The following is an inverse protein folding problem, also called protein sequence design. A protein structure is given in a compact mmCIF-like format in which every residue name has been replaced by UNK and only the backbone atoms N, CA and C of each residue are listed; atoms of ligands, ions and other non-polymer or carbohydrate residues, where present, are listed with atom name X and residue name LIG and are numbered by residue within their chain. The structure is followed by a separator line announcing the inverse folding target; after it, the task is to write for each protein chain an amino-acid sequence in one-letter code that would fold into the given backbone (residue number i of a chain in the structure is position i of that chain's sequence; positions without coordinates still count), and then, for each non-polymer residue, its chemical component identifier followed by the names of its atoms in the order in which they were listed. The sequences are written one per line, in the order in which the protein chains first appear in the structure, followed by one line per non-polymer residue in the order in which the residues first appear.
data_IF_170972045850
#
_entry.id   IF_170972045850
#
_cell.length_a   1.000
_cell.length_b   1.000
_cell.length_c   1.000
_cell.angle_alpha   90.00
_cell.angle_beta   90.00
_cell.angle_gamma   90.00
#
_symmetry.space_group_name_H-M   'P 1'
#
loop_
_entity.id
_entity.type
_entity.pdbx_description
1 polymer ?
#
# COMPACT_ATOMS: atom_id res chain seq x y z
N UNK A 1 -7.13 14.01 23.52
CA UNK A 1 -5.88 15.02 22.69
C UNK A 1 -4.96 13.96 21.54
N UNK A 2 -4.91 14.36 20.47
CA UNK A 2 -4.51 13.75 19.42
C UNK A 2 -3.15 13.91 19.49
N UNK A 3 -2.39 14.70 20.27
CA UNK A 3 -1.23 14.90 19.44
C UNK A 3 -0.41 14.79 18.38
N UNK A 4 -0.90 15.02 17.73
CA UNK A 4 -0.56 15.25 15.82
C UNK A 4 -0.62 13.78 15.17
N UNK A 5 -1.21 13.16 16.15
CA UNK A 5 -1.19 11.33 15.62
C UNK A 5 -1.96 11.25 14.12
N UNK A 6 -1.00 10.93 13.44
CA UNK A 6 -2.42 10.90 11.63
C UNK A 6 -3.11 9.40 11.45
N UNK A 7 -2.93 8.55 12.64
CA UNK A 7 -3.53 7.14 12.65
C UNK A 7 -5.04 6.98 12.88
N UNK A 8 -5.67 6.13 12.21
CA UNK A 8 -6.75 5.53 12.97
C UNK A 8 -6.98 4.05 14.01
N UNK A 9 -7.54 3.88 14.82
CA UNK A 9 -6.70 2.57 15.45
C UNK A 9 -7.79 1.76 15.03
N UNK A 10 -8.90 1.70 14.61
CA UNK A 10 -9.39 0.58 14.15
C UNK A 10 -10.10 -0.24 14.71
N UNK A 11 -10.25 -0.04 15.96
CA UNK A 11 -10.75 -0.67 17.18
C UNK A 11 -9.26 -1.85 17.36
N UNK A 12 -8.25 -1.71 17.13
CA UNK A 12 -7.42 -2.99 17.64
C UNK A 12 -6.51 -2.37 18.04
N UNK A 13 -5.56 -3.62 18.54
CA UNK A 13 -3.96 -2.93 19.35
C UNK A 13 -2.89 -2.90 17.94
N UNK A 14 -2.08 -2.14 17.98
CA UNK A 14 -0.93 -1.70 17.39
C UNK A 14 -0.52 -2.81 16.55
N UNK A 15 -0.33 -4.10 17.03
CA UNK A 15 0.47 -5.36 16.47
C UNK A 15 -0.46 -6.07 15.48
N UNK A 16 -2.09 -5.95 15.70
CA UNK A 16 -3.32 -6.46 14.79
C UNK A 16 -3.20 -5.47 13.81
N UNK A 17 -3.09 -4.16 13.90
CA UNK A 17 -3.62 -3.59 13.51
C UNK A 17 -2.88 -3.46 12.19
N UNK A 18 -1.35 -3.35 12.20
CA UNK A 18 -0.18 -3.76 11.41
C UNK A 18 -0.46 -4.80 10.76
N UNK A 19 -0.78 -6.16 11.17
CA UNK A 19 -0.77 -7.14 10.40
C UNK A 19 -2.60 -6.84 9.50
N UNK A 20 -3.02 -6.41 9.95
CA UNK A 20 -4.61 -5.98 9.07
C UNK A 20 -4.16 -4.99 8.14
N UNK A 21 -3.45 -4.26 8.12
CA UNK A 21 -2.89 -3.24 6.87
C UNK A 21 -1.80 -4.30 6.14
N UNK A 22 -1.42 -4.75 6.30
CA UNK A 22 -0.19 -5.42 5.84
C UNK A 22 -1.07 -6.30 4.49
N UNK A 23 -1.71 -7.19 5.52
CA UNK A 23 -2.76 -8.21 4.26
C UNK A 23 -3.68 -7.76 3.48
N UNK A 24 -4.26 -6.51 3.86
CA UNK A 24 -5.09 -5.67 3.33
C UNK A 24 -3.76 -4.95 1.74
N UNK A 25 -2.98 -4.72 2.14
CA UNK A 25 -2.02 -3.97 1.02
C UNK A 25 -1.78 -5.18 0.18
N UNK A 26 -1.32 -6.42 0.44
CA UNK A 26 -0.95 -7.27 -0.57
C UNK A 26 -2.44 -8.06 -1.33
N UNK A 27 -3.84 -7.80 -0.88
CA UNK A 27 -5.16 -7.91 -1.32
C UNK A 27 -5.19 -7.28 -2.38
N UNK A 28 -4.77 -5.86 -2.06
CA UNK A 28 -4.76 -4.63 -3.01
C UNK A 28 -4.06 -4.94 -4.51
N UNK A 29 -2.57 -5.43 -3.75
CA UNK A 29 -1.21 -5.58 -4.40
C UNK A 29 -1.89 -6.23 -5.51
N UNK A 30 -2.61 -7.60 -5.17
CA UNK A 30 -2.78 -8.67 -6.33
C UNK A 30 -4.16 -8.71 -7.16
N UNK A 31 -5.36 -8.10 -6.33
CA UNK A 31 -6.37 -7.64 -7.08
C UNK A 31 -6.55 -6.79 -7.94
N UNK A 32 -5.54 -5.37 -7.58
CA UNK A 32 -5.65 -4.24 -7.95
C UNK A 32 -6.89 -3.38 -7.23
N UNK A 33 -7.90 -4.16 -6.98
CA UNK A 33 -8.87 -3.38 -6.35
C UNK A 33 -9.61 -4.33 -5.17
N UNK A 34 -10.01 -4.07 -4.38
CA UNK A 34 -10.73 -4.20 -3.21
C UNK A 34 -11.91 -3.76 -2.53
N UNK A 35 -12.70 -4.36 -1.65
CA UNK A 35 -14.19 -3.45 -1.64
C UNK A 35 -13.83 -3.79 0.51
N UNK A 36 -13.65 -2.81 0.66
CA UNK A 36 -13.66 -2.61 2.13
C UNK A 36 -14.60 -1.39 2.90
N UNK A 37 -14.10 -1.34 4.39
CA UNK A 37 -15.22 0.32 4.83
C UNK A 37 -14.53 1.41 4.25
N UNK A 38 -14.92 2.46 4.52
CA UNK A 38 -14.15 4.07 4.43
C UNK A 38 -13.15 4.35 4.65
N UNK A 39 -13.36 4.09 6.02
CA UNK A 39 -12.46 4.02 7.33
C UNK A 39 -10.91 3.42 6.87
N UNK A 40 -11.12 1.99 6.48
CA UNK A 40 -10.24 1.30 6.48
C UNK A 40 -9.35 1.69 5.05
N UNK A 41 -9.82 2.01 4.52
CA UNK A 41 -9.78 2.03 3.14
C UNK A 41 -8.84 3.44 2.86
N UNK A 42 -9.32 4.61 3.77
CA UNK A 42 -8.38 5.93 3.84
C UNK A 42 -7.03 5.47 4.66
N UNK A 43 -7.10 5.15 5.83
CA UNK A 43 -6.22 3.71 6.35
C UNK A 43 -4.95 3.49 5.58
N UNK A 44 -5.67 2.46 4.75
CA UNK A 44 -4.93 1.69 3.74
C UNK A 44 -4.45 2.46 2.81
N UNK A 45 -4.64 3.46 2.12
CA UNK A 45 -3.82 3.83 1.33
C UNK A 45 -2.44 4.71 1.16
N UNK A 46 -2.26 5.07 2.99
CA UNK A 46 -1.04 5.46 3.03
C UNK A 46 -0.24 4.34 3.00
N UNK A 47 -0.30 3.28 3.74
CA UNK A 47 0.59 2.18 3.30
C UNK A 47 1.12 1.91 1.95
N UNK A 48 -0.21 1.70 1.00
CA UNK A 48 -0.23 1.15 -0.62
C UNK A 48 0.87 2.31 -0.83
N UNK A 49 0.51 3.07 -1.25
CA UNK A 49 1.45 4.50 -1.70
C UNK A 49 2.51 4.17 -0.89
N UNK A 50 3.12 4.23 -0.30
CA UNK A 50 4.42 3.90 -0.17
C UNK A 50 4.95 3.06 -0.33
N UNK A 51 4.72 1.66 -0.50
CA UNK A 51 5.05 -0.05 -1.01
C UNK A 51 5.16 0.73 -2.58
N UNK A 52 4.27 1.55 -3.43
CA UNK A 52 4.54 2.04 -4.64
C UNK A 52 5.78 3.23 -4.47
N UNK A 53 5.71 3.74 -3.94
CA UNK A 53 7.12 4.74 -3.91
C UNK A 53 8.44 4.01 -4.20
N UNK A 54 8.36 2.74 -3.17
CA UNK A 54 9.52 2.22 -3.14
C UNK A 54 10.07 1.56 -4.31
N UNK A 55 8.66 1.14 -4.89
CA UNK A 55 9.19 0.32 -6.65
C UNK A 55 9.49 1.75 -7.36
N UNK A 56 8.76 2.38 -7.04
CA UNK A 56 9.24 3.69 -8.03
C UNK A 56 10.87 4.09 -8.00
N UNK A 57 11.24 4.46 -6.97
CA UNK A 57 12.72 4.72 -6.63
C UNK A 57 13.80 3.42 -6.87
N UNK A 58 13.30 2.50 -6.78
CA UNK A 58 14.03 1.14 -7.21
C UNK A 58 14.50 0.75 -8.79
N UNK A 59 12.95 1.52 -9.56
CA UNK A 59 13.39 1.61 -10.51
C UNK A 59 14.23 2.76 -11.38
N UNK A 60 14.59 3.68 -10.98
CA UNK A 60 15.12 4.96 -11.05
C UNK A 60 16.81 4.62 -11.15
N UNK A 61 16.83 3.35 -10.23
CA UNK A 61 17.99 3.10 -10.38
C UNK A 61 18.87 1.91 -11.26
N UNK A 62 20.16 2.29 -11.64
CA UNK A 62 20.56 1.14 -12.87
C UNK A 62 21.40 -0.20 -12.32
N UNK A 63 21.12 -1.11 -12.00
CA UNK A 63 21.28 -1.97 -11.33
C UNK A 63 22.76 -2.59 -12.24
N UNK A 64 23.12 -2.15 -13.31
CA UNK A 64 24.41 -2.26 -13.64
C UNK A 64 25.80 -1.61 -12.81
N UNK A 65 25.35 -0.57 -12.26
CA UNK A 65 26.42 -0.03 -11.21
C UNK A 65 26.30 -0.58 -9.52
N UNK A 66 26.90 -1.15 -9.28
CA UNK A 66 27.22 -1.34 -8.20
C UNK A 66 26.67 -0.65 -6.92
N UNK A 67 27.01 0.27 -7.10
CA UNK A 67 26.78 1.57 -5.88
C UNK A 67 25.05 1.44 -5.83
N UNK A 68 24.62 1.84 -6.77
CA UNK A 68 22.73 1.74 -7.43
C UNK A 68 22.39 0.60 -6.89
N UNK A 69 23.14 -0.55 -7.41
CA UNK A 69 22.07 -2.02 -7.40
C UNK A 69 22.01 -2.14 -5.69
N UNK A 70 23.02 -1.80 -4.71
CA UNK A 70 23.35 -1.82 -3.36
C UNK A 70 21.98 -0.72 -2.75
N UNK A 71 21.69 -0.21 -3.15
CA UNK A 71 20.96 0.99 -2.85
C UNK A 71 19.24 0.27 -3.06
N UNK A 72 19.15 0.05 -4.43
CA UNK A 72 17.79 -0.33 -5.03
C UNK A 72 17.86 -1.83 -4.30
N UNK A 73 18.95 -2.84 -3.87
CA UNK A 73 18.29 -3.80 -3.03
C UNK A 73 17.93 -3.42 -1.43
N UNK A 74 18.50 -2.37 -0.66
CA UNK A 74 17.86 -1.83 0.18
C UNK A 74 16.38 -1.82 0.12
N UNK A 75 16.24 -0.97 -1.00
CA UNK A 75 15.05 -0.87 -0.82
C UNK A 75 13.79 -1.79 -1.11
N UNK A 76 14.33 -2.55 -2.05
CA UNK A 76 12.98 -4.03 -2.22
C UNK A 76 13.20 -4.64 -0.72
N UNK A 77 14.48 -4.91 -0.04
CA UNK A 77 14.47 -5.37 1.40
C UNK A 77 13.16 -4.28 2.60
N UNK A 78 13.37 -2.94 2.29
CA UNK A 78 12.44 -2.49 2.95
C UNK A 78 10.84 -2.97 2.47
N UNK A 79 10.42 -3.03 1.53
CA UNK A 79 9.55 -3.50 0.96
C UNK A 79 8.88 -4.69 1.51
N UNK A 80 9.67 -5.81 1.30
CA UNK A 80 9.43 -7.14 2.07
C UNK A 80 9.14 -6.86 3.99
N UNK A 81 10.75 -5.42 4.05
CA UNK A 81 10.21 -5.92 5.67
C UNK A 81 8.89 -5.52 6.41
N UNK A 82 8.13 -4.97 5.02
CA UNK A 82 6.78 -4.44 5.44
C UNK A 82 5.75 -5.30 5.34
N UNK A 83 5.57 -6.23 4.12
CA UNK A 83 4.89 -6.70 2.92
C UNK A 83 5.02 -8.53 4.10
N UNK A 84 6.30 -8.60 3.45
CA UNK A 84 6.66 -10.15 4.34
C UNK A 84 5.79 -11.12 3.03
N UNK A 85 6.14 -10.75 2.06
CA UNK A 85 4.85 -11.37 0.84
C UNK A 85 6.29 -11.20 -0.49
N UNK A 86 7.36 -12.16 -0.66
CA UNK A 86 8.28 -11.93 -1.93
C UNK A 86 6.99 -11.77 -3.07
N UNK A 87 5.94 -12.69 -3.31
CA UNK A 87 5.12 -12.38 -4.73
C UNK A 87 4.59 -11.05 -4.82
N UNK A 88 4.36 -10.34 -3.77
CA UNK A 88 3.89 -8.97 -3.92
C UNK A 88 4.64 -8.06 -3.76
N UNK A 89 5.74 -8.46 -3.53
CA UNK A 89 7.14 -7.25 -3.49
C UNK A 89 7.32 -7.61 -4.88
N UNK A 90 7.58 -8.49 -5.91
CA UNK A 90 7.51 -8.85 -6.46
C UNK A 90 6.88 -7.97 -7.91
N UNK A 91 5.36 -8.39 -7.46
CA UNK A 91 4.34 -7.31 -8.20
C UNK A 91 4.27 -5.43 -8.80
N UNK A 92 4.69 -5.58 -7.39
CA UNK A 92 4.53 -4.11 -6.99
C UNK A 92 6.33 -3.81 -7.87
N UNK A 93 7.32 -4.24 -7.99
CA UNK A 93 8.37 -3.44 -8.39
C UNK A 93 8.60 -4.21 -9.71
N UNK A 94 8.15 -4.94 -10.20
CA UNK A 94 8.05 -5.07 -11.98
C UNK A 94 7.04 -4.48 -12.89
N UNK A 95 5.26 -4.62 -12.08
CA UNK A 95 4.49 -4.88 -12.81
C UNK A 95 3.35 -3.24 -12.68
N UNK A 96 3.84 -2.90 -11.24
CA UNK A 96 2.72 -1.77 -10.48
C UNK A 96 3.56 -0.49 -10.53
N UNK A 97 4.74 -0.51 -10.02
CA UNK A 97 5.82 1.02 -10.14
C UNK A 97 5.70 1.51 -11.62
N UNK A 98 6.31 0.51 -12.67
CA UNK A 98 6.34 0.98 -14.10
C UNK A 98 5.15 1.91 -14.43
N UNK A 99 4.10 1.27 -13.90
CA UNK A 99 3.07 1.99 -14.60
C UNK A 99 2.72 3.25 -13.84
N UNK A 100 3.68 3.79 -12.90
CA UNK A 100 3.09 5.25 -11.85
C UNK A 100 4.37 6.20 -11.94
N UNK A 101 5.79 6.02 -12.74
CA UNK A 101 7.34 6.87 -13.01
C UNK A 101 6.73 7.76 -13.65
N UNK A 102 5.91 8.34 -14.16
CA UNK A 102 5.35 9.76 -14.33
C UNK A 102 3.99 10.64 -13.65
N UNK A 103 3.72 9.52 -12.55
CA UNK A 103 2.48 9.93 -11.89
C UNK A 103 3.40 10.44 -10.08
N UNK A 104 3.35 11.59 -9.95
CA UNK A 104 3.76 11.86 -8.39
C UNK A 104 2.69 12.14 -7.12
N UNK A 105 2.56 10.83 -7.58
CA UNK A 105 1.70 10.57 -6.21
C UNK A 105 0.29 10.08 -6.50
N UNK A 106 -0.98 9.96 -5.60
CA UNK A 106 -2.39 9.67 -6.09
C UNK A 106 -2.54 8.44 -6.76
N UNK A 107 -1.49 7.61 -6.03
CA UNK A 107 -1.87 5.93 -7.29
C UNK A 107 -3.31 5.19 -6.81
N UNK A 108 -4.18 5.55 -5.74
CA UNK A 108 -4.93 4.99 -5.51
C UNK A 108 -6.44 6.18 -5.83
N UNK A 109 -7.61 5.29 -5.48
CA UNK A 109 -8.55 5.61 -5.68
C UNK A 109 -9.44 5.40 -4.80
N UNK A 110 -9.89 6.03 -3.86
CA UNK A 110 -11.56 5.01 -3.08
C UNK A 110 -12.44 5.56 -3.64
N UNK A 111 -13.61 5.14 -3.85
CA UNK A 111 -15.10 4.80 -4.29
C UNK A 111 -15.74 4.78 -3.43
N UNK A 112 -16.83 5.79 -2.63
CA UNK A 112 -17.50 5.61 -1.40
C UNK A 112 -19.09 4.61 -2.44
N UNK A 113 -19.31 3.17 -1.56
CA UNK A 113 -20.44 2.66 -3.18
C UNK A 113 -21.56 2.45 -2.19
N UNK A 114 -22.01 1.47 -0.97
CA UNK A 114 -22.83 1.84 0.00
C UNK A 114 -22.93 1.85 1.29
N UNK A 115 -24.30 1.49 2.16
CA UNK A 115 -23.91 1.18 3.62
C UNK A 115 -24.24 0.40 3.86
N UNK A 116 -23.29 -1.00 5.00
CA UNK A 116 -23.62 -2.30 4.92
C UNK A 116 -24.83 -2.73 5.93
N UNK A 117 -25.62 -3.45 5.36
CA UNK A 117 -27.15 -3.33 5.75
C UNK A 117 -27.28 -3.36 7.46
N UNK A 118 -26.16 -4.62 8.13
CA UNK A 118 -25.95 -5.20 9.16
C UNK A 118 -25.51 -4.31 10.23
N UNK A 119 -25.55 -3.12 10.34
CA UNK A 119 -24.76 -2.07 11.12
C UNK A 119 -24.29 -0.62 10.84
N UNK A 120 -24.73 -0.20 9.37
CA UNK A 120 -25.02 0.69 8.70
C UNK A 120 -23.38 1.18 8.81
N UNK A 121 -22.17 0.53 8.45
CA UNK A 121 -21.13 0.90 7.87
C UNK A 121 -20.86 1.49 6.99
N UNK A 122 -20.56 2.48 6.57
CA UNK A 122 -20.20 2.88 5.16
C UNK A 122 -19.08 2.30 4.22
N UNK A 123 -19.41 1.69 2.95
CA UNK A 123 -18.37 0.72 2.52
C UNK A 123 -18.16 1.77 0.55
N UNK A 124 -16.21 1.17 0.71
CA UNK A 124 -16.14 1.56 -0.19
C UNK A 124 -15.25 0.60 -1.13
N UNK A 125 -15.10 0.99 -2.25
CA UNK A 125 -13.54 0.31 -2.84
C UNK A 125 -12.51 1.50 -3.27
N UNK A 126 -11.47 0.54 -2.82
CA UNK A 126 -10.38 1.16 -3.24
C UNK A 126 -9.63 0.72 -4.15
N UNK A 127 -8.53 1.13 -5.09
CA UNK A 127 -8.21 0.52 -6.38
C UNK A 127 -7.21 1.70 -6.41
N UNK A 128 -6.29 0.98 -7.82
CA UNK A 128 -5.21 1.26 -8.22
C UNK A 128 -5.44 2.05 -9.37
N UNK A 129 -5.08 3.73 -9.65
CA UNK A 129 -5.62 4.22 -10.40
C UNK A 129 -5.07 4.26 -12.27
#
# INVERSE_FOLDING_TARGET
MNHNKSYRKLGRRSDHRLAMMKNMTISLVNAERIETTVTRAKELRKFVEKVITLGKKYNNFNLENNDERAKAIYLRRQAFAFLRNEEAVAKVFKEIAPKYMDRNGGYTRIIKTDVRRGDSAELAIIELV
#
